data_IF_097851874021
#
_entry.id   IF_097851874021
#
_cell.length_a   1.000
_cell.length_b   1.000
_cell.length_c   1.000
_cell.angle_alpha   90.00
_cell.angle_beta   90.00
_cell.angle_gamma   90.00
#
_symmetry.space_group_name_H-M   'P 1'
#
loop_
_entity.id
_entity.type
_entity.pdbx_description
1 polymer ?
#
# COMPACT_ATOMS: atom_id res chain seq x y z
N UNK A 1 -20.71 16.55 69.40
CA UNK A 1 -20.18 17.59 69.09
C UNK A 1 -18.86 17.47 67.55
N UNK A 2 -19.36 16.90 66.71
CA UNK A 2 -20.24 17.21 65.55
C UNK A 2 -20.14 18.32 65.05
N UNK A 3 -19.48 18.35 63.82
CA UNK A 3 -19.70 18.77 62.64
C UNK A 3 -18.76 18.41 61.24
N UNK A 4 -19.21 17.21 60.08
CA UNK A 4 -19.37 17.90 59.11
C UNK A 4 -18.04 18.61 58.00
N UNK A 5 -18.16 18.48 56.85
CA UNK A 5 -18.30 17.52 56.11
C UNK A 5 -17.21 17.26 55.08
N UNK A 6 -16.95 16.54 54.39
CA UNK A 6 -16.62 16.29 52.96
C UNK A 6 -15.40 17.22 52.06
N UNK A 7 -14.86 16.77 51.27
CA UNK A 7 -14.46 16.96 50.06
C UNK A 7 -13.23 15.41 49.18
N UNK A 8 -14.25 14.54 48.55
CA UNK A 8 -14.32 13.91 47.26
C UNK A 8 -12.99 13.67 47.33
N UNK A 9 -12.66 13.04 46.79
CA UNK A 9 -11.82 11.91 45.31
C UNK A 9 -10.81 12.34 44.61
N UNK A 10 -9.78 11.38 44.78
CA UNK A 10 -8.75 11.16 43.60
C UNK A 10 -8.46 10.11 43.61
N UNK A 11 -9.14 8.53 42.59
CA UNK A 11 -8.49 8.16 42.07
C UNK A 11 -7.75 8.28 40.78
N UNK A 12 -6.65 8.22 40.81
CA UNK A 12 -5.78 8.44 39.71
C UNK A 12 -6.16 7.26 39.18
N UNK A 13 -6.97 7.34 37.74
CA UNK A 13 -7.09 6.87 36.74
C UNK A 13 -6.53 7.59 35.50
N UNK A 14 -5.88 6.88 34.46
CA UNK A 14 -5.79 7.35 33.56
C UNK A 14 -5.51 8.53 33.10
N UNK A 15 -3.72 8.95 32.77
CA UNK A 15 -3.21 9.95 32.32
C UNK A 15 -3.27 8.99 30.67
N UNK A 16 -4.32 9.04 30.14
CA UNK A 16 -3.93 9.07 28.61
C UNK A 16 -3.61 10.59 27.87
N UNK A 17 -2.56 10.52 27.16
CA UNK A 17 -2.15 11.79 26.98
C UNK A 17 -3.53 12.24 26.03
N UNK A 18 -4.21 13.43 26.05
CA UNK A 18 -4.94 14.24 25.31
C UNK A 18 -4.68 14.56 23.85
N UNK A 19 -4.37 13.90 23.01
CA UNK A 19 -4.09 13.86 21.25
C UNK A 19 -5.08 15.24 20.95
N UNK A 20 -4.35 16.18 21.20
CA UNK A 20 -5.39 17.23 20.96
C UNK A 20 -6.33 17.30 19.59
N UNK A 21 -7.45 17.65 19.98
CA UNK A 21 -8.69 17.97 19.03
C UNK A 21 -8.50 19.24 18.34
N UNK A 22 -7.57 19.42 17.69
CA UNK A 22 -7.14 20.56 16.92
C UNK A 22 -7.88 19.97 15.35
N UNK A 23 -8.47 21.13 15.03
CA UNK A 23 -9.21 20.61 13.32
C UNK A 23 -8.41 20.09 12.39
N UNK A 24 -8.36 19.14 12.57
CA UNK A 24 -7.70 17.75 11.45
C UNK A 24 -8.44 17.71 10.07
N UNK A 25 -9.75 17.78 10.11
CA UNK A 25 -10.43 17.68 9.29
C UNK A 25 -9.61 18.60 7.61
N UNK A 26 -8.68 19.40 7.64
CA UNK A 26 -8.63 20.26 7.04
C UNK A 26 -7.76 20.40 5.77
N UNK A 27 -6.16 19.49 7.27
CA UNK A 27 -5.35 19.46 6.55
C UNK A 27 -4.91 18.45 5.24
N UNK A 28 -5.80 17.01 5.14
CA UNK A 28 -5.83 16.06 3.96
C UNK A 28 -5.80 16.68 2.93
N UNK A 29 -7.04 17.60 3.12
CA UNK A 29 -7.68 18.14 1.77
C UNK A 29 -7.28 19.09 1.31
N UNK A 30 -6.17 19.84 2.28
CA UNK A 30 -5.39 21.09 1.19
C UNK A 30 -4.21 20.43 0.49
N UNK A 31 -3.45 19.20 1.13
CA UNK A 31 -2.75 18.33 0.15
C UNK A 31 -3.45 17.55 -0.82
N UNK A 32 -5.14 16.62 -0.69
CA UNK A 32 -5.50 16.14 -1.47
C UNK A 32 -5.51 17.30 -3.03
N UNK A 33 -5.94 18.54 -2.71
CA UNK A 33 -6.21 19.30 -4.16
C UNK A 33 -4.80 19.77 -4.95
N UNK A 34 -3.62 19.75 -4.49
CA UNK A 34 -2.12 19.60 -5.19
C UNK A 34 -1.81 18.33 -5.55
N UNK A 35 -2.22 17.46 -5.14
CA UNK A 35 -1.81 16.32 -5.14
C UNK A 35 -2.45 15.19 -6.28
N UNK A 36 -3.56 15.72 -6.48
CA UNK A 36 -4.79 14.84 -7.54
C UNK A 36 -4.40 14.98 -8.99
N UNK A 37 -3.51 15.60 -9.34
CA UNK A 37 -2.77 15.68 -10.46
C UNK A 37 -1.20 15.45 -10.93
N UNK A 38 -0.73 15.03 -9.42
CA UNK A 38 0.57 14.61 -9.61
C UNK A 38 0.47 12.93 -9.13
N UNK A 39 -0.38 12.97 -8.26
CA UNK A 39 -0.39 11.43 -8.35
C UNK A 39 -0.34 10.99 -9.37
N UNK A 40 0.55 9.57 -9.60
CA UNK A 40 0.08 8.46 -10.68
C UNK A 40 -1.48 7.58 -10.65
N UNK A 41 -1.76 7.04 -11.08
CA UNK A 41 -2.89 6.08 -10.66
C UNK A 41 -2.52 4.62 -10.46
N UNK A 42 -3.28 4.30 -10.04
CA UNK A 42 -2.99 3.20 -9.24
C UNK A 42 -2.76 1.61 -11.13
N UNK A 43 -1.53 1.23 -10.86
CA UNK A 43 -1.16 0.63 -11.86
C UNK A 43 -1.86 -0.86 -11.82
N UNK A 44 -1.58 -1.55 -13.08
CA UNK A 44 -2.05 -3.07 -13.06
C UNK A 44 -1.22 -3.19 -12.03
N UNK A 45 -2.40 -4.61 -11.31
CA UNK A 45 -1.82 -5.51 -9.90
C UNK A 45 0.04 -5.89 -10.15
N UNK A 46 0.81 -6.21 -11.29
CA UNK A 46 2.39 -5.89 -11.01
C UNK A 46 3.06 -4.94 -10.65
N UNK A 47 2.36 -4.41 -11.09
CA UNK A 47 3.32 -2.77 -10.82
C UNK A 47 3.08 -2.22 -10.18
N UNK A 48 2.21 -2.80 -8.68
CA UNK A 48 2.18 -1.89 -7.87
C UNK A 48 2.80 -2.02 -6.35
N UNK A 49 4.19 -2.59 -6.38
CA UNK A 49 5.43 -2.44 -5.71
C UNK A 49 5.78 -1.26 -5.75
N UNK A 50 6.51 -1.01 -7.73
CA UNK A 50 7.28 -0.05 -7.91
C UNK A 50 5.85 1.55 -7.87
N UNK A 51 4.52 1.31 -7.76
CA UNK A 51 3.59 2.45 -7.90
C UNK A 51 3.86 3.01 -6.41
N UNK A 52 3.49 2.30 -5.66
CA UNK A 52 3.66 2.45 -4.01
C UNK A 52 5.20 3.03 -3.50
N UNK A 53 6.12 3.02 -4.08
CA UNK A 53 7.63 3.68 -4.45
C UNK A 53 7.81 5.02 -4.32
N UNK A 54 6.94 5.13 -6.19
CA UNK A 54 6.73 6.16 -6.61
C UNK A 54 5.84 7.35 -5.98
N UNK A 55 4.90 6.75 -5.75
CA UNK A 55 3.71 7.50 -4.90
C UNK A 55 4.55 8.30 -3.39
N UNK A 56 5.72 7.13 -2.71
CA UNK A 56 6.29 7.48 -1.43
C UNK A 56 7.26 8.67 -1.87
N UNK A 57 7.76 8.58 -2.90
CA UNK A 57 8.87 9.73 -3.38
C UNK A 57 8.32 10.82 -3.57
N UNK A 58 7.00 11.06 -4.32
CA UNK A 58 6.05 11.82 -4.63
C UNK A 58 5.75 12.98 -3.11
N UNK A 59 4.95 11.98 -2.26
CA UNK A 59 4.50 12.65 -1.20
C UNK A 59 6.03 12.67 -0.13
N UNK A 60 7.37 12.52 -0.36
CA UNK A 60 8.27 12.87 0.73
C UNK A 60 8.47 14.51 -0.46
N UNK A 61 8.60 14.46 -1.60
CA UNK A 61 9.37 15.72 -2.01
C UNK A 61 8.53 16.88 -2.06
N UNK A 62 7.15 16.43 -1.59
CA UNK A 62 5.80 17.71 -1.24
C UNK A 62 5.90 17.91 -0.01
N UNK A 63 6.65 17.24 0.95
CA UNK A 63 6.62 17.39 2.48
C UNK A 63 5.46 17.10 2.65
N UNK A 64 4.65 15.81 2.14
CA UNK A 64 3.37 15.59 3.36
C UNK A 64 3.83 15.13 4.91
N UNK A 65 3.24 15.29 5.80
CA UNK A 65 3.31 14.35 6.79
C UNK A 65 2.84 13.16 6.56
N UNK A 66 3.44 11.96 7.48
CA UNK A 66 3.60 10.66 7.22
C UNK A 66 2.27 10.05 7.50
N UNK A 67 1.48 10.85 8.93
CA UNK A 67 0.41 10.43 9.36
C UNK A 67 -0.73 11.15 8.42
N UNK A 68 -0.66 11.43 7.31
CA UNK A 68 -1.59 11.81 6.13
C UNK A 68 -1.49 10.66 4.68
N UNK A 69 -0.44 10.03 5.05
CA UNK A 69 -0.10 9.35 3.35
C UNK A 69 -1.11 8.58 2.96
N UNK A 70 -1.88 7.85 3.96
CA UNK A 70 -2.56 6.82 4.27
C UNK A 70 -4.09 7.27 3.77
N UNK A 71 -4.56 8.52 4.18
CA UNK A 71 -5.65 9.22 4.18
C UNK A 71 -5.86 9.30 2.48
N UNK A 72 -4.62 9.73 1.66
CA UNK A 72 -4.63 10.11 0.68
C UNK A 72 -4.15 9.01 -0.04
N UNK A 73 -3.47 7.94 -0.08
CA UNK A 73 -3.16 7.01 -0.78
C UNK A 73 -4.29 5.64 -0.67
N UNK A 74 -5.03 5.46 0.73
CA UNK A 74 -6.29 4.57 0.28
C UNK A 74 -7.12 4.81 -0.80
N UNK A 75 -7.53 5.99 -1.03
CA UNK A 75 -8.61 6.15 -2.04
C UNK A 75 -8.42 5.57 -3.31
N UNK A 76 -6.73 6.36 -3.71
CA UNK A 76 -6.30 5.78 -5.62
C UNK A 76 -6.60 4.40 -5.23
N UNK A 77 -6.07 3.33 -4.22
CA UNK A 77 -6.46 1.56 -4.39
C UNK A 77 -7.47 1.41 -4.56
N UNK A 78 -8.14 1.76 -3.15
CA UNK A 78 -9.80 1.49 -2.90
C UNK A 78 -10.65 1.23 -3.55
N UNK A 79 -10.42 1.63 -4.73
CA UNK A 79 -10.90 1.65 -6.56
C UNK A 79 -10.96 0.45 -7.08
N UNK A 80 -9.53 0.17 -6.77
CA UNK A 80 -8.74 -1.36 -7.62
C UNK A 80 -8.85 -2.26 -7.04
N UNK A 81 -8.87 -2.30 -6.12
CA UNK A 81 -8.88 -3.49 -5.37
C UNK A 81 -9.74 -3.81 -4.11
N UNK A 82 -11.12 -4.21 -5.21
CA UNK A 82 -12.22 -4.34 -4.51
C UNK A 82 -12.63 -5.19 -2.99
N UNK A 83 -11.38 -5.87 -2.70
CA UNK A 83 -11.34 -6.44 -0.72
C UNK A 83 -10.45 -5.68 -0.11
N UNK A 84 -10.16 -4.48 -0.53
CA UNK A 84 -9.23 -3.93 0.53
C UNK A 84 -10.28 -2.81 1.64
N UNK A 85 -11.49 -2.47 1.01
CA UNK A 85 -12.45 -1.64 2.25
C UNK A 85 -13.00 -2.54 3.09
N UNK A 86 -12.82 -3.86 2.42
CA UNK A 86 -13.33 -5.10 3.86
C UNK A 86 -12.01 -5.33 4.63
N UNK A 87 -11.38 -5.84 4.15
CA UNK A 87 -9.68 -6.21 5.19
C UNK A 87 -8.71 -4.71 5.86
N UNK A 88 -9.02 -3.76 5.79
CA UNK A 88 -9.21 -2.22 6.36
C UNK A 88 -9.73 -1.37 7.13
N UNK A 89 -9.77 -1.66 8.77
CA UNK A 89 -10.82 -0.92 9.08
C UNK A 89 -10.71 0.69 9.14
N UNK A 90 -11.50 1.20 9.35
CA UNK A 90 -11.59 3.09 9.61
C UNK A 90 -10.72 3.61 9.89
N UNK A 91 -9.58 2.93 10.90
CA UNK A 91 -8.93 3.58 11.53
C UNK A 91 -7.61 2.88 11.26
N UNK A 92 -7.16 1.62 10.17
CA UNK A 92 -6.18 1.49 9.71
C UNK A 92 -6.28 1.67 8.18
N UNK A 93 -6.92 2.44 7.58
CA UNK A 93 -6.78 3.34 6.69
C UNK A 93 -5.58 4.43 6.53
N UNK A 94 -5.51 4.89 7.80
CA UNK A 94 -4.58 6.33 7.66
C UNK A 94 -3.14 5.78 8.01
N UNK A 95 -3.07 4.07 8.39
CA UNK A 95 -1.27 3.76 8.43
C UNK A 95 -0.97 3.26 6.56
N UNK A 96 -0.66 4.04 6.29
CA UNK A 96 0.05 4.19 5.27
C UNK A 96 0.91 2.36 4.86
N UNK A 97 2.07 2.12 5.53
CA UNK A 97 2.45 0.98 5.60
C UNK A 97 1.51 -0.51 6.16
N UNK A 98 0.23 -0.22 6.95
CA UNK A 98 -0.95 -0.98 6.79
C UNK A 98 -1.40 -1.38 5.43
N UNK A 99 -1.80 0.26 4.96
CA UNK A 99 -2.29 -0.17 3.20
C UNK A 99 -1.19 -0.97 2.54
N UNK A 100 -0.31 -0.68 2.30
CA UNK A 100 0.90 -0.65 1.49
C UNK A 100 1.10 -2.77 2.08
N UNK A 101 1.13 -2.83 2.95
CA UNK A 101 1.14 -4.40 3.10
C UNK A 101 -0.30 -5.27 2.96
N UNK A 102 -1.32 -4.51 3.10
CA UNK A 102 -2.34 -5.28 2.55
C UNK A 102 -2.36 -5.61 0.93
N UNK A 103 -2.33 -4.69 0.15
CA UNK A 103 -2.55 -4.41 -1.04
C UNK A 103 -1.75 -5.42 -1.61
N UNK A 104 -0.12 -5.27 -1.08
CA UNK A 104 0.66 -5.92 -1.42
C UNK A 104 0.52 -7.61 -1.57
N UNK A 105 -0.38 -7.93 -0.22
CA UNK A 105 -0.46 -9.01 -0.11
C UNK A 105 -1.44 -9.86 -0.78
N UNK A 106 -2.08 -8.92 -1.06
CA UNK A 106 -3.53 -9.76 -1.65
C UNK A 106 -3.32 -9.55 -3.61
N UNK A 107 -2.74 -8.47 -3.26
CA UNK A 107 -1.64 -8.54 -4.74
C UNK A 107 -0.98 -9.27 -5.21
N UNK A 108 -0.46 -10.34 -3.82
CA UNK A 108 0.61 -11.33 -4.28
C UNK A 108 -0.27 -12.26 -5.15
N UNK A 109 0.20 -12.00 -6.39
CA UNK A 109 0.40 -13.16 -7.29
C UNK A 109 0.92 -14.10 -7.33
N UNK A 110 -0.38 -15.19 -7.40
CA UNK A 110 0.56 -16.99 -7.14
C UNK A 110 1.79 -16.78 -8.16
N UNK A 111 3.08 -17.32 -8.03
CA UNK A 111 3.67 -17.88 -8.80
C UNK A 111 3.19 -17.94 -10.30
N UNK A 112 2.56 -19.11 -10.29
CA UNK A 112 1.74 -19.15 -11.71
C UNK A 112 0.91 -18.10 -12.47
N UNK A 113 0.70 -17.25 -11.67
CA UNK A 113 0.04 -16.01 -12.30
C UNK A 113 1.00 -14.86 -12.89
N UNK A 114 2.10 -14.97 -12.42
CA UNK A 114 3.71 -14.25 -12.81
C UNK A 114 3.71 -14.18 -14.43
N UNK A 115 4.29 -16.53 -13.92
CA UNK A 115 4.47 -16.73 -15.15
C UNK A 115 3.27 -17.13 -16.21
N UNK A 116 2.10 -17.03 -16.34
CA UNK A 116 1.28 -17.20 -17.32
C UNK A 116 0.72 -15.57 -17.75
N UNK A 117 1.38 -14.26 -16.86
CA UNK A 117 1.03 -12.77 -17.79
C UNK A 117 3.12 -13.09 -18.55
N UNK A 118 3.96 -13.66 -18.18
CA UNK A 118 4.87 -13.48 -18.71
C UNK A 118 4.92 -14.12 -19.75
N UNK A 119 4.07 -15.13 -19.86
CA UNK A 119 3.59 -16.05 -21.39
C UNK A 119 2.61 -15.77 -22.00
N UNK A 120 2.34 -14.74 -21.27
CA UNK A 120 0.64 -14.06 -22.09
C UNK A 120 0.56 -12.66 -23.00
N UNK A 121 1.54 -12.07 -21.84
CA UNK A 121 2.12 -10.76 -22.61
C UNK A 121 2.75 -9.99 -24.18
N UNK A 122 2.44 -9.56 -24.64
CA UNK A 122 2.59 -8.90 -26.27
C UNK A 122 2.24 -6.93 -25.84
N UNK A 123 3.64 -6.85 -26.99
CA UNK A 123 4.41 -5.40 -27.24
C UNK A 123 2.91 -4.94 -27.40
N UNK A 124 2.86 -3.94 -26.52
CA UNK A 124 1.50 -2.79 -27.38
C UNK A 124 1.89 -2.35 -28.74
N UNK A 125 1.01 -1.67 -29.49
CA UNK A 125 1.13 -1.15 -30.81
C UNK A 125 2.15 -0.09 -30.74
N UNK A 126 1.86 1.00 -29.38
CA UNK A 126 2.74 2.10 -29.16
C UNK A 126 4.09 2.12 -28.68
N UNK A 127 4.46 0.82 -28.03
CA UNK A 127 5.27 0.73 -26.84
C UNK A 127 6.27 0.31 -27.62
N UNK A 128 7.89 0.83 -27.28
CA UNK A 128 9.20 0.25 -27.80
C UNK A 128 9.52 -1.24 -27.16
N UNK A 129 10.39 -1.88 -27.79
CA UNK A 129 11.21 -2.73 -27.60
C UNK A 129 11.57 -3.08 -25.96
N UNK A 130 12.32 -2.08 -26.06
CA UNK A 130 12.90 -2.16 -24.66
C UNK A 130 12.03 -1.57 -23.36
N UNK A 131 11.07 -0.98 -23.41
CA UNK A 131 10.05 -1.09 -22.05
C UNK A 131 9.50 -2.50 -22.05
N UNK A 132 8.80 -2.92 -23.50
CA UNK A 132 8.46 -4.16 -23.58
C UNK A 132 9.66 -5.67 -23.01
N UNK A 133 10.60 -5.40 -23.38
CA UNK A 133 11.64 -6.25 -22.53
C UNK A 133 11.69 -5.91 -20.96
N UNK A 134 11.96 -4.78 -20.44
CA UNK A 134 11.69 -4.46 -19.03
C UNK A 134 10.63 -5.21 -18.26
N UNK A 135 9.83 -5.71 -19.26
CA UNK A 135 7.88 -5.75 -18.43
C UNK A 135 8.39 -7.15 -18.07
N UNK A 136 8.90 -7.77 -19.42
CA UNK A 136 8.86 -8.65 -19.59
C UNK A 136 9.75 -9.55 -18.29
N UNK A 137 11.07 -8.96 -18.33
CA UNK A 137 11.88 -8.94 -17.37
C UNK A 137 11.63 -9.20 -15.86
N UNK A 138 10.41 -8.08 -15.79
CA UNK A 138 10.05 -7.99 -14.65
C UNK A 138 9.02 -9.21 -13.79
N UNK A 139 8.08 -9.73 -14.88
CA UNK A 139 7.34 -10.32 -14.91
C UNK A 139 8.52 -12.07 -14.19
N UNK A 140 9.23 -12.19 -14.92
CA UNK A 140 10.02 -13.46 -14.63
C UNK A 140 10.70 -13.89 -13.75
N UNK A 141 11.43 -12.37 -13.16
CA UNK A 141 11.64 -11.97 -11.79
C UNK A 141 11.05 -11.99 -10.77
N UNK A 142 10.25 -11.75 -10.61
CA UNK A 142 9.06 -12.19 -9.96
C UNK A 142 8.30 -12.94 -9.47
N UNK A 143 8.70 -14.20 -10.65
CA UNK A 143 8.12 -15.55 -10.66
C UNK A 143 8.86 -16.29 -9.86
N UNK A 144 10.27 -16.71 -9.80
CA UNK A 144 10.81 -17.35 -8.81
C UNK A 144 10.83 -16.59 -7.28
N UNK A 145 10.88 -15.82 -7.09
CA UNK A 145 11.32 -14.81 -6.30
C UNK A 145 9.73 -14.84 -4.84
N UNK A 146 8.16 -15.21 -6.01
CA UNK A 146 7.79 -15.27 -5.32
C UNK A 146 7.49 -17.04 -4.18
N UNK A 147 8.11 -17.47 -4.55
CA UNK A 147 8.26 -18.70 -4.13
C UNK A 147 9.85 -18.86 -3.46
N UNK A 148 10.18 -18.13 -3.15
CA UNK A 148 11.99 -17.53 -2.68
C UNK A 148 13.17 -18.70 -3.55
N UNK A 149 12.82 -18.78 -4.93
CA UNK A 149 13.83 -19.72 -5.85
C UNK A 149 14.55 -18.46 -6.33
N UNK A 150 15.82 -18.97 -5.77
CA UNK A 150 17.26 -18.53 -6.06
C UNK A 150 18.48 -19.28 -6.73
N UNK A 151 18.04 -20.38 -7.16
CA UNK A 151 18.82 -21.38 -8.04
C UNK A 151 18.27 -21.41 -9.35
N UNK A 152 19.41 -21.95 -10.39
CA UNK A 152 18.51 -21.98 -11.76
C UNK A 152 17.68 -23.60 -11.82
N UNK A 153 18.71 -24.45 -10.76
CA UNK A 153 18.10 -26.11 -10.72
C UNK A 153 16.74 -26.01 -10.04
N UNK A 154 16.37 -25.13 -9.28
CA UNK A 154 15.10 -24.98 -8.75
C UNK A 154 13.86 -23.97 -9.28
N UNK A 155 14.48 -23.43 -9.88
CA UNK A 155 13.92 -22.36 -11.15
C UNK A 155 13.43 -23.44 -12.25
N UNK A 156 14.00 -24.52 -12.77
CA UNK A 156 13.53 -25.49 -13.29
C UNK A 156 12.44 -26.11 -12.58
N UNK A 157 12.73 -27.16 -11.44
CA UNK A 157 11.71 -27.94 -10.30
C UNK A 157 10.32 -27.07 -10.07
N UNK A 158 10.27 -25.66 -10.36
CA UNK A 158 9.08 -24.62 -10.38
C UNK A 158 8.41 -24.56 -11.86
N UNK A 159 9.02 -24.99 -12.51
CA UNK A 159 8.32 -24.26 -13.78
C UNK A 159 8.30 -25.96 -14.14
N UNK A 160 8.10 -26.79 -13.81
CA UNK A 160 7.84 -28.54 -14.17
C UNK A 160 7.03 -28.70 -13.71
N UNK A 161 6.89 -28.10 -11.61
CA UNK A 161 5.81 -28.20 -10.89
C UNK A 161 4.56 -27.78 -11.05
N UNK A 162 4.86 -26.19 -11.94
CA UNK A 162 3.63 -25.34 -12.17
C UNK A 162 2.81 -25.74 -13.98
N UNK A 163 3.25 -26.89 -14.39
CA UNK A 163 2.98 -27.33 -15.54
C UNK A 163 1.45 -28.47 -15.46
#
# INVERSE_FOLDING_TARGET
>A
MEKLSQVIGGSARDSEPAFGRRDRCGEPRRYSGVLTGVLPQFPTEPEAPVWFETVERVLEAYEVPREFWGELVFPLVAGKVQFLSTRVSALEHRNHQKVKQTVLDELKLSAGKYLKRFLGSGKLANEGWRPFATHLEYYLHLYPDARGVSTFERLEELLVADQ
#
